data_IF_691200943192
#
_entry.id   IF_691200943192
#
_cell.length_a   1.000
_cell.length_b   1.000
_cell.length_c   1.000
_cell.angle_alpha   90.00
_cell.angle_beta   90.00
_cell.angle_gamma   90.00
#
_symmetry.space_group_name_H-M   'P 1'
#
loop_
_entity.id
_entity.type
_entity.pdbx_description
1 polymer ?
#
# COMPACT_ATOMS: atom_id res chain seq x y z
N UNK A 1 -30.37 -18.72 -21.71
CA UNK A 1 -28.70 -19.44 -21.82
C UNK A 1 -27.91 -18.35 -22.89
N UNK A 2 -27.81 -18.33 -24.27
CA UNK A 2 -27.13 -17.05 -24.21
C UNK A 2 -27.00 -15.88 -23.76
N UNK A 3 -27.62 -15.18 -23.65
CA UNK A 3 -27.75 -14.05 -23.08
C UNK A 3 -27.13 -13.80 -21.50
N UNK A 4 -27.40 -14.76 -20.66
CA UNK A 4 -26.82 -15.10 -19.32
C UNK A 4 -25.11 -15.38 -19.37
N UNK A 5 -24.61 -15.70 -20.29
CA UNK A 5 -23.06 -16.77 -20.53
C UNK A 5 -22.44 -15.05 -21.11
N UNK A 6 -23.08 -14.22 -21.30
CA UNK A 6 -22.75 -13.34 -22.51
C UNK A 6 -22.10 -12.17 -21.00
N UNK A 7 -24.01 -11.89 -20.67
CA UNK A 7 -23.73 -11.17 -19.30
C UNK A 7 -22.71 -11.45 -17.98
N UNK A 8 -22.90 -13.08 -18.13
CA UNK A 8 -21.48 -13.63 -17.01
C UNK A 8 -20.13 -13.24 -17.41
N UNK A 9 -19.92 -13.15 -18.64
CA UNK A 9 -18.38 -12.75 -19.34
C UNK A 9 -17.96 -11.54 -19.08
N UNK A 10 -19.08 -9.90 -19.79
CA UNK A 10 -18.78 -9.03 -19.24
C UNK A 10 -18.93 -8.51 -17.94
N UNK A 11 -19.42 -9.48 -16.78
CA UNK A 11 -19.37 -9.13 -15.64
C UNK A 11 -17.76 -9.56 -15.15
N UNK A 12 -17.53 -10.86 -15.63
CA UNK A 12 -16.09 -11.47 -15.50
C UNK A 12 -14.92 -10.19 -15.51
N UNK A 13 -15.15 -10.03 -17.23
CA UNK A 13 -13.96 -9.10 -17.36
C UNK A 13 -14.20 -7.61 -16.52
N UNK A 14 -15.22 -6.96 -16.27
CA UNK A 14 -14.87 -5.72 -15.16
C UNK A 14 -14.62 -5.97 -14.12
N UNK A 15 -15.15 -7.13 -13.59
CA UNK A 15 -15.05 -6.97 -11.94
C UNK A 15 -13.24 -7.94 -11.66
N UNK A 16 -13.16 -8.58 -12.34
CA UNK A 16 -12.00 -9.38 -12.29
C UNK A 16 -10.58 -8.44 -12.22
N UNK A 17 -10.04 -7.33 -12.84
CA UNK A 17 -9.49 -6.41 -12.13
C UNK A 17 -9.50 -5.87 -10.73
N UNK A 18 -10.61 -5.56 -10.49
CA UNK A 18 -11.37 -5.07 -8.86
C UNK A 18 -10.35 -6.34 -7.77
N UNK A 19 -11.14 -8.17 -8.51
CA UNK A 19 -10.90 -9.01 -7.65
C UNK A 19 -9.59 -9.09 -7.56
N UNK A 20 -8.37 -9.09 -8.41
CA UNK A 20 -7.02 -9.13 -8.10
C UNK A 20 -6.39 -8.32 -7.56
N UNK A 21 -6.73 -6.45 -7.90
CA UNK A 21 -6.27 -6.06 -6.72
C UNK A 21 -6.87 -5.91 -5.48
N UNK A 22 -7.58 -5.77 -4.74
CA UNK A 22 -8.38 -6.54 -3.77
C UNK A 22 -8.01 -7.38 -2.81
N UNK A 23 -7.17 -8.73 -4.07
CA UNK A 23 -6.78 -9.95 -3.71
C UNK A 23 -5.86 -9.76 -3.04
N UNK A 24 -5.01 -9.33 -3.91
CA UNK A 24 -3.53 -9.26 -3.89
C UNK A 24 -3.19 -7.96 -2.84
N UNK A 25 -3.86 -7.36 -2.79
CA UNK A 25 -3.51 -6.39 -1.45
C UNK A 25 -4.06 -6.77 0.11
N UNK A 26 -5.11 -7.49 -0.23
CA UNK A 26 -5.49 -8.85 1.10
C UNK A 26 -4.33 -9.66 1.81
N UNK A 27 -3.74 -9.96 0.92
CA UNK A 27 -2.71 -11.51 0.28
C UNK A 27 -1.49 -10.88 0.96
N UNK A 28 -0.98 -9.47 0.74
CA UNK A 28 0.00 -8.59 1.22
C UNK A 28 -0.06 -8.34 2.67
N UNK A 29 -1.39 -8.16 2.92
CA UNK A 29 -1.69 -7.40 4.56
C UNK A 29 -2.07 -8.20 5.57
N UNK A 30 -2.15 -9.62 4.95
CA UNK A 30 -2.15 -11.13 5.57
C UNK A 30 -0.60 -11.60 5.58
N UNK A 31 -0.18 -11.72 4.35
CA UNK A 31 1.34 -12.17 4.04
C UNK A 31 2.49 -11.34 3.96
N UNK A 32 2.63 -10.61 4.78
CA UNK A 32 3.42 -9.50 4.49
C UNK A 32 4.76 -9.60 4.12
N UNK A 33 5.31 -11.16 4.78
CA UNK A 33 6.72 -11.23 4.82
C UNK A 33 6.89 -12.41 3.51
N UNK A 34 5.52 -12.96 2.59
CA UNK A 34 5.80 -13.71 1.68
C UNK A 34 5.82 -12.68 0.40
N UNK A 35 5.18 -11.64 0.18
CA UNK A 35 5.53 -10.29 -0.49
C UNK A 35 6.02 -9.21 -0.57
N UNK A 36 6.39 -9.35 0.18
CA UNK A 36 7.90 -8.17 0.86
C UNK A 36 9.27 -9.24 0.36
N UNK A 37 9.35 -10.43 0.80
CA UNK A 37 10.33 -11.43 -0.17
C UNK A 37 10.38 -11.98 -1.41
N UNK A 38 10.09 -11.28 -1.91
CA UNK A 38 9.70 -10.97 -3.73
C UNK A 38 10.52 -9.60 -4.26
N UNK A 39 10.31 -8.94 -2.94
CA UNK A 39 10.74 -6.99 -3.37
C UNK A 39 12.55 -7.48 -3.29
N UNK A 40 13.12 -6.44 -3.38
CA UNK A 40 14.35 -5.96 -3.19
C UNK A 40 14.30 -5.81 -1.62
N UNK A 41 15.17 -6.83 -0.81
CA UNK A 41 14.99 -5.93 1.07
C UNK A 41 15.99 -4.61 0.45
N UNK A 42 15.87 -3.32 0.79
CA UNK A 42 16.09 -2.08 0.77
C UNK A 42 16.75 -2.45 2.59
N UNK A 43 18.09 -2.27 2.52
CA UNK A 43 18.66 -2.10 3.59
C UNK A 43 19.92 -1.42 3.37
N UNK A 44 19.79 -0.11 3.61
CA UNK A 44 20.42 1.07 3.56
C UNK A 44 21.19 0.98 5.33
N UNK A 45 22.65 0.70 5.19
CA UNK A 45 23.47 0.50 6.54
C UNK A 45 23.62 1.81 7.18
N UNK A 46 23.03 2.68 8.19
CA UNK A 46 23.14 3.60 8.91
C UNK A 46 24.01 4.08 9.96
N UNK A 47 24.85 2.42 10.32
CA UNK A 47 26.25 2.45 11.28
C UNK A 47 26.87 2.86 10.43
N UNK A 48 27.43 3.52 9.32
CA UNK A 48 28.43 4.39 8.84
C UNK A 48 28.40 5.99 9.19
N UNK A 49 26.89 6.30 9.56
CA UNK A 49 26.85 7.52 10.22
C UNK A 49 27.49 8.36 10.58
N UNK A 50 27.99 7.43 12.20
CA UNK A 50 28.66 7.75 12.99
C UNK A 50 30.36 7.86 12.65
N UNK A 51 30.41 7.28 11.40
CA UNK A 51 32.11 7.51 11.19
C UNK A 51 32.29 8.51 9.96
N UNK A 52 31.07 9.08 9.66
CA UNK A 52 31.45 9.97 8.69
C UNK A 52 32.29 11.05 8.24
N UNK A 53 32.88 11.47 7.51
CA UNK A 53 34.16 12.37 7.43
C UNK A 53 34.18 13.65 7.73
N UNK A 54 32.76 14.26 7.37
CA UNK A 54 31.95 15.55 7.71
C UNK A 54 30.90 16.18 8.24
N UNK A 55 31.22 15.08 9.37
CA UNK A 55 29.78 15.24 10.55
C UNK A 55 29.80 16.96 10.45
N UNK A 56 28.47 17.42 10.63
CA UNK A 56 27.58 18.47 11.02
C UNK A 56 26.82 18.55 11.97
N UNK A 57 27.85 18.47 13.33
CA UNK A 57 26.39 18.62 14.48
C UNK A 57 25.78 19.67 14.25
N UNK A 58 24.19 19.62 15.23
CA UNK A 58 23.39 20.68 15.02
C UNK A 58 22.68 20.46 16.34
N UNK A 59 22.09 21.78 16.65
CA UNK A 59 21.14 21.88 17.92
C UNK A 59 19.65 21.44 17.46
N UNK A 60 19.07 21.82 18.16
CA UNK A 60 16.98 22.04 18.12
C UNK A 60 16.92 22.97 16.84
N UNK A 61 17.65 24.05 17.30
CA UNK A 61 17.08 25.93 16.74
C UNK A 61 17.65 25.37 14.93
N UNK A 62 19.16 24.70 15.07
CA UNK A 62 19.48 24.21 13.70
C UNK A 62 19.04 23.45 12.63
N UNK A 63 18.35 22.36 13.51
CA UNK A 63 17.36 21.63 13.35
C UNK A 63 16.08 22.23 12.48
N UNK A 64 15.37 23.37 13.17
CA UNK A 64 14.14 23.93 13.02
C UNK A 64 14.78 24.69 11.78
N UNK A 65 15.70 25.18 11.73
CA UNK A 65 16.28 26.12 10.59
C UNK A 65 16.57 25.55 9.14
N UNK A 66 16.62 24.06 9.37
CA UNK A 66 16.73 23.25 8.57
C UNK A 66 15.32 23.17 8.09
N UNK A 67 14.54 22.55 8.57
CA UNK A 67 13.30 21.73 7.78
C UNK A 67 12.48 23.65 7.44
N UNK A 68 12.88 24.24 7.80
CA UNK A 68 12.23 25.72 7.26
C UNK A 68 12.77 25.80 5.94
N UNK A 69 13.59 25.68 5.57
CA UNK A 69 15.01 25.82 4.58
C UNK A 69 14.15 24.44 3.93
N UNK A 70 13.84 23.52 4.09
CA UNK A 70 13.08 22.51 2.93
C UNK A 70 12.04 22.85 3.03
N UNK A 71 11.62 23.27 4.00
CA UNK A 71 9.78 23.36 3.58
C UNK A 71 9.45 25.20 4.32
N UNK A 72 9.55 25.40 3.16
CA UNK A 72 9.01 27.25 3.36
C UNK A 72 7.98 27.40 3.91
N UNK A 73 7.37 27.75 4.98
CA UNK A 73 6.16 28.33 5.56
C UNK A 73 5.51 27.28 6.12
N UNK A 74 5.83 26.28 6.11
CA UNK A 74 5.33 24.64 6.56
C UNK A 74 5.36 25.11 8.45
N UNK A 75 4.02 24.51 8.99
CA UNK A 75 4.13 25.00 10.67
C UNK A 75 4.81 23.51 11.01
N UNK A 76 5.75 23.57 11.62
CA UNK A 76 6.95 23.15 12.53
C UNK A 76 6.46 22.61 13.82
N UNK A 77 6.07 21.49 14.00
CA UNK A 77 5.36 21.31 15.55
C UNK A 77 6.92 20.55 16.40
N UNK A 78 7.50 20.28 17.23
CA UNK A 78 8.30 19.50 17.54
C UNK A 78 8.06 18.06 18.58
N UNK A 79 8.21 17.33 17.77
CA UNK A 79 7.66 16.02 18.59
C UNK A 79 8.58 15.65 19.87
N UNK A 80 7.66 14.98 21.08
CA UNK A 80 8.08 14.57 22.04
C UNK A 80 9.45 13.65 22.19
N UNK A 81 9.27 12.79 21.29
CA UNK A 81 10.74 12.21 21.17
C UNK A 81 11.96 12.95 20.70
N UNK A 82 13.12 12.29 21.33
CA UNK A 82 14.10 12.72 21.17
C UNK A 82 15.13 12.03 20.39
N UNK A 83 14.88 10.68 20.01
CA UNK A 83 15.89 9.34 19.32
C UNK A 83 15.09 9.24 18.25
N UNK A 84 15.87 8.67 17.25
CA UNK A 84 15.81 8.44 15.92
C UNK A 84 16.98 7.36 15.81
N UNK A 85 16.35 5.95 15.20
CA UNK A 85 17.57 4.96 14.66
C UNK A 85 18.92 4.81 16.19
N UNK A 86 18.31 4.78 16.92
CA UNK A 86 19.30 4.65 18.00
C UNK A 86 19.97 6.41 18.55
N UNK A 87 19.77 7.42 17.76
CA UNK A 87 20.37 8.31 17.48
C UNK A 87 19.80 9.92 18.66
N UNK A 88 20.68 10.80 19.18
CA UNK A 88 19.81 11.51 19.58
C UNK A 88 19.56 12.24 18.12
N UNK A 89 18.18 12.99 18.62
CA UNK A 89 17.24 13.68 16.95
C UNK A 89 16.31 14.75 17.66
N UNK A 90 16.45 15.53 16.84
CA UNK A 90 15.24 16.50 16.43
C UNK A 90 14.56 16.45 16.09
N UNK A 91 12.90 15.33 15.96
CA UNK A 91 11.69 15.41 15.32
C UNK A 91 10.74 16.54 15.38
N UNK A 92 10.81 16.94 14.07
CA UNK A 92 10.01 18.16 13.54
C UNK A 92 9.04 17.50 12.71
N UNK A 93 7.77 17.77 13.33
CA UNK A 93 5.97 17.40 12.33
C UNK A 93 5.56 18.36 11.89
N UNK A 94 5.23 18.15 10.57
CA UNK A 94 4.50 19.11 9.66
C UNK A 94 3.52 18.55 8.91
N UNK A 95 2.50 19.43 8.22
CA UNK A 95 1.36 18.47 7.68
C UNK A 95 1.28 17.31 6.64
N UNK A 96 3.12 17.58 5.80
CA UNK A 96 2.73 16.39 5.01
C UNK A 96 3.79 15.52 5.70
N UNK A 97 4.52 15.43 6.73
CA UNK A 97 5.32 14.66 7.37
C UNK A 97 6.23 15.18 8.37
N UNK A 98 7.24 14.33 8.44
CA UNK A 98 8.59 14.66 9.50
C UNK A 98 9.98 14.71 8.99
N UNK A 99 10.71 16.00 9.55
CA UNK A 99 11.92 15.88 9.23
C UNK A 99 12.61 15.36 10.42
N UNK A 100 13.36 14.96 10.29
CA UNK A 100 14.14 13.80 12.03
C UNK A 100 15.69 14.74 11.36
N UNK A 101 16.67 15.08 12.00
CA UNK A 101 18.01 15.50 12.08
C UNK A 101 18.78 14.77 13.00
N UNK A 102 19.60 13.96 13.22
CA UNK A 102 20.61 13.20 13.91
C UNK A 102 21.57 14.67 14.39
N UNK A 103 21.19 14.80 15.56
CA UNK A 103 22.23 16.19 16.14
C UNK A 103 23.64 15.58 16.21
N UNK A 104 23.83 14.83 16.16
CA UNK A 104 25.52 14.65 16.31
C UNK A 104 26.42 14.88 14.83
N UNK A 105 25.34 14.00 14.11
CA UNK A 105 26.40 14.15 12.57
C UNK A 105 25.82 15.08 11.84
N UNK A 106 24.64 16.01 12.01
CA UNK A 106 23.77 16.21 10.80
C UNK A 106 23.28 15.77 9.58
N UNK A 107 22.83 14.47 9.62
CA UNK A 107 22.45 13.86 8.68
C UNK A 107 20.66 13.64 8.70
N UNK A 108 20.17 13.88 8.28
CA UNK A 108 18.59 13.58 8.45
C UNK A 108 17.58 13.20 7.58
N UNK A 109 16.31 13.17 7.57
CA UNK A 109 15.62 12.10 7.18
C UNK A 109 14.27 13.14 6.90
N UNK A 110 14.04 12.59 5.69
CA UNK A 110 12.73 13.32 5.48
C UNK A 110 11.38 12.42 5.25
N UNK A 111 10.39 12.23 6.22
CA UNK A 111 9.49 11.17 6.60
C UNK A 111 7.83 11.21 5.83
N UNK A 112 7.75 11.03 5.32
CA UNK A 112 5.87 10.90 4.62
C UNK A 112 5.63 10.03 4.89
N UNK A 113 4.02 9.60 4.70
CA UNK A 113 2.94 8.69 4.78
C UNK A 113 3.67 7.73 3.83
N UNK A 114 4.45 7.71 2.41
CA UNK A 114 4.67 6.52 1.58
C UNK A 114 6.32 5.99 1.91
N UNK A 115 7.09 7.23 1.60
CA UNK A 115 8.57 7.18 1.63
C UNK A 115 9.21 7.82 3.25
N UNK A 116 10.46 7.57 2.83
CA UNK A 116 11.81 7.81 3.70
C UNK A 116 12.54 8.36 3.09
N UNK A 117 13.03 9.38 2.55
CA UNK A 117 14.39 9.88 2.38
C UNK A 117 15.73 10.32 3.77
N UNK A 118 16.59 9.42 3.01
CA UNK A 118 17.60 9.68 3.96
C UNK A 118 19.14 10.70 3.65
N UNK A 119 19.36 11.55 4.12
CA UNK A 119 20.13 12.79 3.49
C UNK A 119 21.57 12.60 4.62
N UNK A 120 22.51 13.33 3.67
CA UNK A 120 23.75 13.46 4.15
C UNK A 120 24.02 15.02 5.46
N UNK A 121 25.00 15.06 5.80
CA UNK A 121 25.22 16.72 5.90
C UNK A 121 24.84 17.72 4.83
N UNK A 122 25.09 17.62 3.87
CA UNK A 122 25.52 18.63 2.78
C UNK A 122 23.99 18.50 1.98
N UNK A 123 23.44 17.50 2.50
CA UNK A 123 22.10 17.48 1.41
C UNK A 123 21.88 16.84 0.12
N UNK A 124 23.12 16.00 0.35
CA UNK A 124 22.91 14.91 -0.85
C UNK A 124 22.02 13.47 -0.48
N UNK A 125 21.17 12.96 -1.03
CA UNK A 125 20.07 11.75 -0.84
C UNK A 125 21.52 10.81 -0.97
N UNK A 126 21.13 9.87 0.25
CA UNK A 126 21.89 8.63 0.53
C UNK A 126 21.11 7.19 0.22
N UNK A 127 19.39 7.41 0.70
CA UNK A 127 18.58 6.14 0.90
C UNK A 127 17.58 6.56 0.20
N UNK A 128 16.48 6.27 -0.64
CA UNK A 128 15.04 6.14 -0.71
C UNK A 128 14.54 5.42 0.01
N UNK A 129 13.99 4.91 0.75
CA UNK A 129 12.76 3.63 1.48
C UNK A 129 11.28 3.79 1.10
N UNK A 130 11.02 2.99 0.37
CA UNK A 130 9.41 2.81 0.21
C UNK A 130 8.37 2.08 0.91
N UNK A 131 7.50 2.72 1.44
CA UNK A 131 6.64 2.02 2.55
C UNK A 131 5.37 1.34 1.63
N UNK A 132 5.91 0.18 1.53
CA UNK A 132 4.94 -0.78 0.54
C UNK A 132 3.44 -1.19 1.57
N UNK A 133 3.24 -1.40 2.61
CA UNK A 133 2.59 -2.20 3.40
C UNK A 133 1.31 -0.19 3.05
N UNK A 134 2.22 0.92 3.90
CA UNK A 134 1.53 2.44 3.69
C UNK A 134 0.51 2.36 2.89
N UNK A 135 1.21 2.37 1.20
CA UNK A 135 0.62 2.00 -0.18
C UNK A 135 -0.60 1.57 -0.29
N UNK A 136 -0.10 -0.15 -0.05
CA UNK A 136 -0.96 -1.06 0.16
C UNK A 136 -1.98 -1.10 0.89
N UNK A 137 -2.18 -0.78 2.19
CA UNK A 137 -2.95 -0.09 3.22
C UNK A 137 -3.91 1.25 2.77
N UNK A 138 -3.64 1.89 2.03
CA UNK A 138 -4.43 2.89 1.60
C UNK A 138 -4.80 2.41 0.37
N UNK A 139 -4.29 1.99 -0.58
CA UNK A 139 -5.09 1.89 -1.44
C UNK A 139 -5.78 0.15 -0.93
N UNK A 140 -6.44 -0.49 -0.07
CA UNK A 140 -6.84 -1.29 0.45
C UNK A 140 -8.40 -0.78 1.05
N UNK A 141 -7.34 0.19 2.02
CA UNK A 141 -8.72 0.78 2.74
C UNK A 141 -9.29 1.97 1.94
N UNK A 142 -8.87 2.73 1.29
CA UNK A 142 -9.57 4.13 0.61
C UNK A 142 -10.47 3.97 -0.74
N UNK A 143 -9.63 2.63 -1.40
CA UNK A 143 -9.86 2.76 -2.54
C UNK A 143 -9.40 4.06 -3.84
N UNK A 144 -9.35 3.90 -4.67
CA UNK A 144 -8.57 4.35 -6.12
C UNK A 144 -9.04 6.04 -5.77
N UNK A 145 -10.11 6.51 -5.64
CA UNK A 145 -10.53 7.67 -6.10
C UNK A 145 -11.55 8.44 -5.33
N UNK A 146 -11.27 8.31 -3.88
CA UNK A 146 -11.76 8.65 -3.08
C UNK A 146 -12.73 8.08 -1.76
N UNK A 147 -12.88 8.57 -0.60
CA UNK A 147 -13.64 7.37 0.24
C UNK A 147 -15.16 7.46 -0.16
N UNK A 148 -15.51 8.10 -1.16
CA UNK A 148 -17.28 8.09 -1.36
C UNK A 148 -17.36 7.27 -2.63
N UNK A 149 -16.49 7.25 -3.45
CA UNK A 149 -15.90 6.52 -4.54
C UNK A 149 -15.78 5.22 -4.60
N UNK A 150 -15.01 5.12 -3.65
CA UNK A 150 -14.37 3.98 -2.82
C UNK A 150 -14.93 3.16 -2.68
N UNK A 151 -16.48 3.48 -1.75
CA UNK A 151 -17.69 2.56 -1.20
C UNK A 151 -18.33 2.27 -1.83
N UNK A 152 -19.11 3.10 -2.85
CA UNK A 152 -20.08 2.79 -3.98
C UNK A 152 -19.28 1.57 -5.03
N UNK A 153 -17.92 1.88 -5.43
CA UNK A 153 -17.58 0.96 -6.47
C UNK A 153 -17.32 -0.39 -5.51
N UNK A 154 -17.06 -0.54 -4.26
CA UNK A 154 -16.95 -1.29 -3.46
C UNK A 154 -18.24 -2.62 -3.31
N UNK A 155 -19.40 -1.70 -3.21
CA UNK A 155 -20.88 -2.36 -2.61
C UNK A 155 -21.30 -2.92 -4.30
N UNK A 156 -21.09 -2.30 -5.53
CA UNK A 156 -20.97 -2.63 -7.02
C UNK A 156 -20.35 -3.90 -6.94
N UNK A 157 -19.30 -4.02 -6.53
CA UNK A 157 -18.46 -5.15 -6.98
C UNK A 157 -18.94 -6.09 -6.17
N UNK A 158 -19.62 -5.76 -4.67
CA UNK A 158 -19.93 -6.82 -3.60
C UNK A 158 -21.03 -7.42 -4.38
N UNK A 159 -22.16 -6.74 -5.23
CA UNK A 159 -23.40 -7.00 -5.81
C UNK A 159 -22.87 -7.62 -6.84
N UNK A 160 -21.94 -7.40 -7.82
CA UNK A 160 -21.21 -8.22 -8.81
C UNK A 160 -20.75 -9.40 -8.65
N UNK A 161 -20.17 -10.13 -7.83
CA UNK A 161 -19.31 -10.78 -7.71
C UNK A 161 -20.75 -11.84 -6.73
N UNK A 162 -21.50 -11.13 -6.34
CA UNK A 162 -22.52 -12.24 -5.70
C UNK A 162 -23.65 -12.51 -6.96
N UNK A 163 -23.87 -11.66 -7.81
CA UNK A 163 -24.29 -12.22 -9.23
C UNK A 163 -23.72 -13.10 -9.75
N UNK A 164 -22.51 -12.92 -9.85
CA UNK A 164 -21.48 -13.43 -10.55
C UNK A 164 -20.97 -15.18 -10.01
N UNK A 165 -21.14 -15.20 -9.03
CA UNK A 165 -21.24 -16.55 -7.99
C UNK A 165 -22.54 -17.30 -8.48
N UNK A 166 -23.77 -16.85 -8.40
CA UNK A 166 -25.01 -17.02 -8.07
C UNK A 166 -25.09 -18.05 -9.96
N UNK A 167 -25.04 -17.02 -10.83
CA UNK A 167 -24.99 -17.02 -12.06
C UNK A 167 -23.78 -18.40 -12.73
N UNK A 168 -22.66 -18.28 -12.15
CA UNK A 168 -21.95 -19.23 -11.78
C UNK A 168 -22.23 -20.84 -11.71
N UNK A 169 -22.86 -20.72 -10.58
CA UNK A 169 -23.52 -22.08 -9.97
C UNK A 169 -24.49 -22.87 -10.75
N UNK A 170 -25.48 -21.59 -11.61
CA UNK A 170 -26.65 -21.79 -12.12
C UNK A 170 -25.81 -22.13 -13.70
N UNK A 171 -24.79 -21.56 -14.17
CA UNK A 171 -24.18 -22.15 -15.61
C UNK A 171 -23.20 -23.62 -15.17
N UNK A 172 -22.80 -23.74 -14.14
CA UNK A 172 -22.13 -24.86 -13.71
C UNK A 172 -23.06 -26.50 -13.87
N UNK A 173 -24.29 -25.63 -13.14
CA UNK A 173 -24.90 -27.26 -12.60
C UNK A 173 -26.74 -27.02 -13.73
N UNK A 174 -27.28 -26.16 -14.26
CA UNK A 174 -27.70 -26.47 -15.47
C UNK A 174 -27.48 -27.42 -16.67
N UNK A 175 -26.58 -27.60 -17.03
CA UNK A 175 -25.75 -28.92 -17.88
C UNK A 175 -25.74 -30.07 -17.38
N UNK A 176 -25.42 -29.98 -16.20
CA UNK A 176 -24.96 -31.42 -15.68
C UNK A 176 -26.36 -32.13 -15.26
N UNK A 177 -27.44 -31.24 -14.46
CA UNK A 177 -28.95 -31.80 -14.80
C UNK A 177 -29.55 -32.51 -15.66
N UNK A 178 -29.23 -31.20 -16.93
CA UNK A 178 -30.49 -31.57 -18.17
C UNK A 178 -29.45 -32.78 -18.88
N UNK A 179 -28.37 -33.48 -18.62
CA UNK A 179 -27.25 -34.45 -18.72
C UNK A 179 -27.95 -35.68 -18.25
N UNK A 180 -28.41 -35.44 -17.12
CA UNK A 180 -28.67 -36.22 -16.19
C UNK A 180 -30.19 -37.07 -16.22
N UNK A 181 -31.07 -35.80 -16.55
CA UNK A 181 -32.19 -36.18 -16.98
C UNK A 181 -32.23 -36.77 -17.99
N UNK A 182 -31.52 -36.67 -19.31
CA UNK A 182 -32.01 -37.11 -20.76
C UNK A 182 -31.31 -38.36 -20.32
N UNK A 183 -30.08 -38.86 -19.40
CA UNK A 183 -29.75 -40.48 -19.17
C UNK A 183 -31.15 -41.16 -18.51
N UNK A 184 -31.75 -40.35 -17.42
CA UNK A 184 -32.98 -40.70 -17.03
C UNK A 184 -34.32 -41.49 -17.85
N UNK A 185 -34.43 -40.72 -19.07
CA UNK A 185 -35.49 -40.27 -20.28
C UNK A 185 -34.99 -41.41 -21.00
N UNK A 186 -33.86 -41.98 -21.22
CA UNK A 186 -33.32 -42.61 -22.35
C UNK A 186 -33.34 -44.33 -21.98
N UNK A 187 -33.17 -44.32 -20.37
CA UNK A 187 -33.48 -45.64 -19.43
C UNK A 187 -34.31 -45.86 -18.98
N UNK A 188 -35.79 -45.09 -19.27
CA UNK A 188 -37.10 -45.45 -19.09
C UNK A 188 -37.70 -45.75 -20.47
N UNK A 189 -36.73 -45.79 -21.34
CA UNK A 189 -37.14 -45.56 -22.86
C UNK A 189 -37.26 -46.90 -23.07
N UNK A 190 -35.88 -47.81 -22.86
CA UNK A 190 -35.34 -48.73 -23.08
C UNK A 190 -36.18 -50.14 -22.23
#
# INVERSE_FOLDING_TARGET
MRLLKTVHGWLGFFVLPWVLIIGLTGLYLNHEDLVLGLLPADTYDETAFDAFPTPRPMDAAGARALGERLFPGADFTQAGDTRYHGRDAAILDFPEGQVIVALKTGHYWVKTGFQRLTYDPDGQLLETKTYWGSIFKRLHVRGWLSNRLGTWAADITAAAMVVFGVSGIVLFLSPRLRRLRNRRQRRSAS
#
